data_IF_831382100952
#
_entry.id   IF_831382100952
#
_cell.length_a   1.000
_cell.length_b   1.000
_cell.length_c   1.000
_cell.angle_alpha   90.00
_cell.angle_beta   90.00
_cell.angle_gamma   90.00
#
_symmetry.space_group_name_H-M   'P 1'
#
loop_
_entity.id
_entity.type
_entity.pdbx_description
1 polymer ?
#
# COMPACT_ATOMS: atom_id res chain seq x y z
N UNK A 1 -56.08 -22.42 19.80
CA UNK A 1 -54.79 -22.57 18.60
C UNK A 1 -54.30 -21.35 18.82
N UNK A 2 -53.46 -21.08 19.57
CA UNK A 2 -53.11 -19.40 19.11
C UNK A 2 -51.52 -19.14 19.66
N UNK A 3 -50.13 -19.75 19.34
CA UNK A 3 -48.79 -19.76 19.67
C UNK A 3 -48.40 -18.31 20.12
N UNK A 4 -48.15 -18.85 21.14
CA UNK A 4 -46.89 -17.59 22.19
C UNK A 4 -45.39 -17.66 21.15
N UNK A 5 -44.94 -16.47 20.52
CA UNK A 5 -44.23 -16.07 20.40
C UNK A 5 -43.08 -16.02 21.42
N UNK A 6 -42.42 -16.90 21.61
CA UNK A 6 -41.42 -16.61 22.15
C UNK A 6 -40.22 -16.12 21.26
N UNK A 7 -39.80 -14.65 21.73
CA UNK A 7 -38.44 -14.03 21.42
C UNK A 7 -37.59 -15.15 21.46
N UNK A 8 -36.84 -15.43 20.78
CA UNK A 8 -35.38 -15.98 20.99
C UNK A 8 -34.61 -14.94 21.54
N UNK A 9 -34.26 -15.01 22.51
CA UNK A 9 -32.68 -14.58 23.51
C UNK A 9 -31.84 -14.85 22.28
N UNK A 10 -31.17 -13.30 21.83
CA UNK A 10 -29.78 -13.37 20.96
C UNK A 10 -28.83 -13.94 21.95
N UNK A 11 -28.20 -15.09 21.53
CA UNK A 11 -27.28 -15.98 21.57
C UNK A 11 -26.44 -15.79 21.30
N UNK A 12 -25.46 -14.53 21.80
CA UNK A 12 -24.27 -14.91 21.57
C UNK A 12 -23.41 -15.15 20.19
N UNK A 13 -23.63 -13.79 19.91
CA UNK A 13 -22.49 -13.33 18.33
C UNK A 13 -21.08 -13.81 19.10
N UNK A 14 -20.09 -14.14 18.51
CA UNK A 14 -18.73 -14.47 19.18
C UNK A 14 -18.05 -12.77 19.20
N UNK A 15 -17.46 -12.77 20.62
CA UNK A 15 -16.77 -11.18 20.78
C UNK A 15 -15.44 -11.11 20.20
N UNK A 16 -15.63 -10.79 19.12
CA UNK A 16 -14.53 -10.10 18.05
C UNK A 16 -14.49 -8.85 17.86
N UNK A 17 -15.67 -8.24 18.04
CA UNK A 17 -15.85 -6.66 18.23
C UNK A 17 -14.27 -5.95 19.43
N UNK A 18 -13.36 -5.81 18.41
CA UNK A 18 -12.42 -4.89 18.52
C UNK A 18 -13.04 -3.64 18.43
N UNK A 19 -13.52 -2.91 19.66
CA UNK A 19 -13.72 -1.87 19.35
C UNK A 19 -12.50 -0.97 19.51
N UNK A 20 -12.81 -0.18 17.76
CA UNK A 20 -11.64 0.54 17.56
C UNK A 20 -11.21 1.65 18.81
N UNK A 21 -10.63 1.63 19.44
CA UNK A 21 -10.23 2.48 20.74
C UNK A 21 -10.98 3.89 20.34
N UNK A 22 -10.74 4.91 21.56
CA UNK A 22 -10.80 6.27 21.35
C UNK A 22 -10.83 6.83 19.72
N UNK A 23 -11.14 6.82 18.84
CA UNK A 23 -10.88 7.44 17.28
C UNK A 23 -10.60 9.35 17.81
N UNK A 24 -9.48 9.57 17.36
CA UNK A 24 -9.37 11.25 17.75
C UNK A 24 -9.74 12.05 16.06
N UNK A 25 -9.36 11.07 15.08
CA UNK A 25 -9.49 11.87 13.62
C UNK A 25 -9.74 11.19 12.81
N UNK A 26 -10.67 10.78 11.79
CA UNK A 26 -10.15 9.87 10.87
C UNK A 26 -10.74 10.68 9.43
N UNK A 27 -10.38 10.66 7.95
CA UNK A 27 -10.48 11.10 6.98
C UNK A 27 -10.83 9.78 5.90
N UNK A 28 -11.59 10.03 5.01
CA UNK A 28 -11.59 8.72 3.17
C UNK A 28 -11.49 9.81 2.96
N UNK A 29 -9.87 9.69 2.23
CA UNK A 29 -9.07 10.53 1.01
C UNK A 29 -9.59 10.60 -0.09
N UNK A 30 -10.24 11.42 -0.90
CA UNK A 30 -10.66 11.44 -2.17
C UNK A 30 -12.47 10.96 -2.20
N UNK A 31 -12.78 10.82 -1.17
CA UNK A 31 -13.69 10.23 -0.73
C UNK A 31 -14.67 11.12 -0.42
N UNK A 32 -15.97 10.30 0.16
CA UNK A 32 -16.94 11.27 1.17
C UNK A 32 -17.11 10.62 2.45
N UNK A 33 -17.92 10.83 3.33
CA UNK A 33 -17.76 10.39 4.44
C UNK A 33 -18.36 8.51 4.66
N UNK A 34 -17.65 8.12 5.70
CA UNK A 34 -18.05 6.65 5.61
C UNK A 34 -17.70 6.48 7.09
N UNK A 35 -18.67 5.53 7.82
CA UNK A 35 -18.52 4.78 8.93
C UNK A 35 -18.61 3.46 8.88
N UNK A 36 -17.18 2.86 9.15
CA UNK A 36 -16.82 1.48 9.19
C UNK A 36 -17.68 0.37 9.73
N UNK A 37 -17.41 -1.01 9.47
CA UNK A 37 -18.02 -2.04 10.42
C UNK A 37 -17.74 -1.99 12.33
N UNK A 38 -16.02 -1.44 12.51
CA UNK A 38 -15.65 -1.46 13.54
C UNK A 38 -16.26 -0.01 14.48
N UNK A 39 -16.97 0.98 13.81
CA UNK A 39 -17.49 1.85 13.76
C UNK A 39 -16.87 3.29 14.03
N UNK A 40 -15.69 3.22 13.56
CA UNK A 40 -14.92 4.10 13.10
C UNK A 40 -15.43 5.39 12.18
N UNK A 41 -15.81 6.36 12.34
CA UNK A 41 -16.55 7.31 11.54
C UNK A 41 -15.37 8.09 10.63
N UNK A 42 -15.26 8.11 9.51
CA UNK A 42 -14.60 8.85 8.62
C UNK A 42 -15.02 10.28 8.41
N UNK A 43 -14.20 11.07 8.35
CA UNK A 43 -15.32 12.97 7.94
C UNK A 43 -14.54 12.21 5.89
N UNK A 44 -15.75 13.08 5.19
CA UNK A 44 -14.98 13.40 3.59
C UNK A 44 -13.51 14.00 3.69
N UNK A 45 -12.94 13.64 2.88
CA UNK A 45 -11.91 14.34 2.51
C UNK A 45 -12.10 16.31 2.25
N UNK A 46 -11.45 16.84 3.25
CA UNK A 46 -11.71 18.23 3.27
C UNK A 46 -10.39 18.87 2.49
N UNK A 47 -9.39 18.33 1.74
CA UNK A 47 -8.12 18.77 1.11
C UNK A 47 -8.53 19.39 0.18
N UNK A 48 -7.95 20.67 -0.25
CA UNK A 48 -8.23 21.43 -1.94
C UNK A 48 -6.88 20.97 -2.66
N UNK A 49 -5.66 20.19 -1.96
CA UNK A 49 -4.46 19.88 -2.36
C UNK A 49 -4.18 18.76 -2.70
N UNK A 50 -3.87 18.62 -4.51
CA UNK A 50 -3.92 17.28 -4.85
C UNK A 50 -5.03 17.00 -5.79
N UNK A 51 -5.37 15.59 -6.10
CA UNK A 51 -6.49 15.05 -7.17
C UNK A 51 -7.09 13.89 -5.92
N UNK A 52 -8.65 13.77 -5.62
CA UNK A 52 -9.39 12.88 -5.96
C UNK A 52 -9.92 12.07 -6.49
N UNK A 53 -9.76 10.82 -6.62
CA UNK A 53 -9.83 9.48 -7.67
C UNK A 53 -10.08 8.66 -7.00
N UNK A 54 -11.38 7.99 -7.89
CA UNK A 54 -12.54 6.76 -7.64
C UNK A 54 -12.42 6.05 -8.66
N UNK A 55 -10.69 5.44 -9.19
CA UNK A 55 -10.57 4.26 -9.98
C UNK A 55 -10.77 2.90 -9.35
N UNK A 56 -10.45 3.02 -8.24
CA UNK A 56 -10.71 1.99 -7.13
C UNK A 56 -11.94 1.18 -6.91
N UNK A 57 -13.20 2.29 -7.40
CA UNK A 57 -14.59 1.22 -7.39
C UNK A 57 -14.86 0.63 -8.38
N UNK A 58 -13.93 0.82 -9.42
CA UNK A 58 -13.98 -0.78 -10.24
C UNK A 58 -13.98 -1.97 -9.97
N UNK A 59 -13.12 -2.28 -8.92
CA UNK A 59 -12.30 -3.78 -8.38
C UNK A 59 -12.80 -3.93 -7.02
N UNK A 60 -13.23 -5.02 -6.85
CA UNK A 60 -13.55 -5.49 -5.55
C UNK A 60 -12.49 -5.25 -4.57
N UNK A 61 -12.13 -5.05 -3.66
CA UNK A 61 -11.15 -4.58 -2.59
C UNK A 61 -10.95 -6.16 -2.03
N UNK A 62 -9.54 -6.88 -1.75
CA UNK A 62 -9.67 -7.72 -1.14
C UNK A 62 -9.13 -7.47 0.51
N UNK A 63 -9.26 -8.72 1.37
CA UNK A 63 -9.52 -8.78 2.93
C UNK A 63 -10.04 -7.53 3.69
N UNK A 64 -11.12 -6.93 2.93
CA UNK A 64 -12.36 -5.78 3.92
C UNK A 64 -13.79 -6.68 3.49
N UNK A 65 -14.08 -6.41 4.09
CA UNK A 65 -15.95 -6.57 4.13
C UNK A 65 -16.38 -5.37 2.59
N UNK A 66 -17.41 -5.63 1.99
CA UNK A 66 -17.86 -4.99 0.81
C UNK A 66 -18.15 -3.59 1.18
N UNK A 67 -18.81 -3.65 2.79
CA UNK A 67 -19.26 -1.99 2.72
C UNK A 67 -17.90 -0.91 3.33
N UNK A 68 -16.98 -1.52 3.49
CA UNK A 68 -15.21 -1.00 4.23
C UNK A 68 -14.43 -0.91 2.94
N UNK A 69 -14.93 -1.52 1.66
CA UNK A 69 -13.89 -1.38 0.46
C UNK A 69 -13.55 0.05 0.05
N UNK A 70 -15.23 0.98 0.45
CA UNK A 70 -14.88 2.37 0.11
C UNK A 70 -13.71 3.11 0.77
N UNK A 71 -13.31 2.62 1.83
CA UNK A 71 -11.94 3.38 2.42
C UNK A 71 -10.66 3.04 1.47
N UNK A 72 -10.65 1.84 0.87
CA UNK A 72 -10.02 1.57 -0.12
C UNK A 72 -9.76 1.33 -1.72
N UNK A 73 -10.86 2.23 -2.08
CA UNK A 73 -11.43 2.20 -3.44
C UNK A 73 -11.53 4.16 -3.71
N UNK A 74 -11.65 4.97 -3.23
CA UNK A 74 -11.47 6.31 -3.29
C UNK A 74 -9.84 6.68 -2.65
N UNK A 75 -9.02 7.02 -3.06
CA UNK A 75 -7.77 7.54 -3.07
C UNK A 75 -7.65 9.25 -3.24
N UNK A 76 -6.77 10.13 -2.78
CA UNK A 76 -6.13 10.94 -3.07
C UNK A 76 -4.74 11.13 -3.22
N UNK A 77 -3.92 11.27 -4.43
CA UNK A 77 -2.85 11.30 -4.70
C UNK A 77 -2.24 12.76 -5.31
N UNK A 78 -1.35 13.12 -5.16
CA UNK A 78 -0.12 14.43 -5.39
C UNK A 78 0.75 14.06 -6.69
N UNK A 79 1.27 14.66 -7.68
CA UNK A 79 2.14 14.81 -8.21
C UNK A 79 3.49 15.47 -7.38
N UNK A 80 3.39 15.95 -5.88
CA UNK A 80 4.32 16.58 -5.51
C UNK A 80 4.10 16.17 -3.86
N UNK A 81 4.92 16.18 -2.87
CA UNK A 81 4.82 16.03 -1.55
C UNK A 81 3.16 16.87 -1.11
N UNK A 82 2.42 15.99 -0.28
CA UNK A 82 0.97 16.57 0.43
C UNK A 82 1.03 16.08 2.23
N UNK A 83 0.45 16.18 2.34
CA UNK A 83 0.03 15.71 3.54
C UNK A 83 -1.88 16.31 4.44
N UNK A 84 -2.00 15.82 5.45
CA UNK A 84 -3.08 15.79 6.64
C UNK A 84 -2.17 16.46 7.59
N UNK A 85 -2.77 17.40 8.82
CA UNK A 85 -2.78 17.94 9.64
C UNK A 85 -3.64 17.25 10.52
N UNK A 86 -3.11 16.72 11.61
CA UNK A 86 -4.21 16.06 12.77
C UNK A 86 -3.99 16.77 13.92
N UNK A 87 -4.89 17.02 14.51
CA UNK A 87 -5.40 17.48 15.60
C UNK A 87 -4.79 16.62 17.04
N UNK A 88 -3.98 16.98 17.86
CA UNK A 88 -3.53 16.53 19.13
C UNK A 88 -3.57 17.09 20.37
N UNK A 89 -5.05 16.93 21.05
CA UNK A 89 -4.90 17.93 22.14
C UNK A 89 -4.28 17.39 24.18
N UNK A 90 -4.17 16.18 23.84
CA UNK A 90 -3.84 15.65 25.07
C UNK A 90 -2.81 14.50 24.94
N UNK A 91 -2.03 14.83 25.65
CA UNK A 91 -0.77 13.79 26.26
C UNK A 91 -1.22 12.26 26.45
N UNK A 92 -0.81 11.32 25.10
CA UNK A 92 -1.37 10.16 25.33
C UNK A 92 -0.59 9.13 24.43
N UNK A 93 -0.58 7.69 24.12
CA UNK A 93 -0.17 6.91 23.16
C UNK A 93 -1.16 6.91 22.51
N UNK A 94 -0.77 6.47 20.70
CA UNK A 94 -1.63 7.12 19.90
C UNK A 94 -1.20 5.62 18.50
N UNK A 95 -1.99 5.63 17.81
CA UNK A 95 -1.66 4.84 16.95
C UNK A 95 -2.30 5.17 15.29
N UNK A 96 -1.34 5.88 14.15
CA UNK A 96 -1.98 6.48 13.35
C UNK A 96 -2.18 4.73 12.16
N UNK A 97 -3.01 4.51 11.83
CA UNK A 97 -3.65 3.76 10.56
C UNK A 97 -3.82 4.17 9.54
N UNK A 98 -2.71 4.38 8.38
CA UNK A 98 -2.77 4.43 7.25
C UNK A 98 -3.14 3.50 6.42
N UNK A 99 -4.04 3.55 5.65
CA UNK A 99 -4.79 3.03 4.61
C UNK A 99 -4.84 3.16 3.04
N UNK A 100 -4.09 1.92 2.53
CA UNK A 100 -3.54 1.98 1.18
C UNK A 100 -4.22 0.66 0.29
N UNK A 101 -4.60 1.08 -1.10
CA UNK A 101 -4.64 0.07 -1.97
C UNK A 101 -3.89 -0.02 -3.34
N UNK A 102 -3.60 -0.17 -4.19
CA UNK A 102 -2.69 -0.66 -5.98
C UNK A 102 -3.88 -0.80 -6.29
N UNK A 103 -4.52 -0.19 -6.99
CA UNK A 103 -5.79 -0.36 -8.13
C UNK A 103 -5.21 0.33 -9.72
N UNK A 104 -4.07 0.86 -9.90
CA UNK A 104 -3.67 1.34 -11.23
C UNK A 104 -2.85 0.75 -11.54
N UNK A 105 -1.51 0.83 -10.86
CA UNK A 105 -0.21 -0.09 -11.24
C UNK A 105 0.03 -1.61 -11.19
N UNK A 106 -0.09 -2.62 -12.09
CA UNK A 106 0.32 -3.89 -12.45
C UNK A 106 1.57 -5.15 -11.95
N UNK A 107 2.32 -3.98 -11.51
CA UNK A 107 4.06 -4.36 -11.31
C UNK A 107 4.71 -3.75 -10.31
N UNK A 108 5.45 -4.47 -9.25
CA UNK A 108 6.52 -3.46 -8.43
C UNK A 108 7.46 -2.43 -8.93
N UNK A 109 7.66 -1.40 -8.13
CA UNK A 109 8.52 -0.60 -8.61
C UNK A 109 8.58 0.60 -9.37
N UNK A 110 6.96 0.95 -9.81
CA UNK A 110 5.98 1.71 -10.76
C UNK A 110 5.67 2.93 -9.82
N UNK A 111 5.78 2.27 -8.38
CA UNK A 111 4.91 3.74 -7.43
C UNK A 111 5.88 3.23 -6.22
N UNK A 112 6.86 4.39 -5.72
CA UNK A 112 7.37 4.10 -4.43
C UNK A 112 7.31 5.79 -3.73
N UNK A 113 7.18 5.92 -2.50
CA UNK A 113 7.37 7.30 -2.00
C UNK A 113 7.57 7.04 -0.27
N UNK A 114 7.66 7.60 0.23
CA UNK A 114 8.01 7.72 1.48
C UNK A 114 6.45 8.17 2.55
N UNK A 115 6.70 7.79 3.47
CA UNK A 115 5.68 8.39 5.03
C UNK A 115 6.46 9.08 5.81
N UNK A 116 6.35 10.40 6.19
CA UNK A 116 6.62 11.27 7.20
C UNK A 116 5.74 11.71 8.31
N UNK A 117 5.76 11.46 9.36
CA UNK A 117 5.34 12.17 10.48
C UNK A 117 5.62 13.28 11.33
N UNK A 118 5.33 14.02 11.42
CA UNK A 118 5.77 15.52 11.84
C UNK A 118 6.85 16.53 11.25
N UNK A 119 6.91 16.11 9.49
CA UNK A 119 8.04 16.39 8.77
C UNK A 119 9.09 15.73 9.14
N UNK A 120 9.37 15.09 10.43
CA UNK A 120 10.78 14.96 10.45
C UNK A 120 11.08 13.23 10.77
N UNK A 121 9.96 12.25 10.75
CA UNK A 121 10.62 11.40 11.22
C UNK A 121 9.82 10.17 10.13
N UNK A 122 10.90 9.91 9.17
CA UNK A 122 10.46 8.56 8.25
C UNK A 122 9.60 7.85 9.05
N UNK A 123 8.72 7.26 8.82
CA UNK A 123 7.59 6.23 9.21
C UNK A 123 7.93 4.79 8.76
N UNK A 124 7.16 5.28 7.24
CA UNK A 124 7.46 4.07 6.16
C UNK A 124 8.38 4.53 5.05
N UNK A 125 9.47 3.82 4.52
CA UNK A 125 10.10 4.13 3.74
C UNK A 125 10.14 3.53 2.96
N UNK A 126 10.24 4.25 1.15
CA UNK A 126 10.25 3.42 0.02
C UNK A 126 9.12 2.39 -0.11
N UNK A 127 8.09 2.74 0.17
CA UNK A 127 6.50 2.24 -0.21
C UNK A 127 6.03 2.29 -1.45
N UNK A 128 6.35 0.63 -1.65
CA UNK A 128 5.86 0.12 -3.15
C UNK A 128 4.71 -0.88 -2.46
N UNK A 129 3.19 -0.39 -2.64
CA UNK A 129 1.90 -0.58 -2.23
C UNK A 129 1.88 -2.44 -3.07
N UNK A 130 2.48 -2.35 -4.75
CA UNK A 130 1.74 -3.21 -5.58
C UNK A 130 3.09 -4.45 -4.45
N UNK A 131 4.29 -4.12 -4.52
CA UNK A 131 4.97 -5.16 -4.14
C UNK A 131 4.85 -5.90 -2.44
N UNK A 132 3.98 -4.96 -1.85
CA UNK A 132 3.54 -5.62 -0.31
C UNK A 132 2.63 -6.32 -0.66
N UNK A 133 1.58 -6.10 -1.28
CA UNK A 133 0.16 -6.91 -1.51
C UNK A 133 -0.30 -6.72 -3.06
N UNK A 134 0.05 -6.43 -3.85
CA UNK A 134 -0.68 -6.68 -5.16
C UNK A 134 -1.66 -5.75 -5.48
N UNK A 135 -1.93 -5.59 -6.39
CA UNK A 135 -3.45 -5.00 -6.82
C UNK A 135 -4.39 -5.17 -6.45
N UNK A 136 -5.25 -4.24 -5.98
CA UNK A 136 -6.92 -4.91 -5.33
C UNK A 136 -7.07 -5.03 -4.24
N UNK A 137 -5.81 -4.80 -3.59
CA UNK A 137 -5.96 -5.67 -2.10
C UNK A 137 -5.54 -4.80 -1.09
N UNK A 138 -6.35 -4.61 0.14
CA UNK A 138 -6.09 -3.67 1.09
C UNK A 138 -4.80 -3.87 1.40
N UNK A 139 -4.14 -2.63 1.98
CA UNK A 139 -2.73 -2.35 2.86
C UNK A 139 -2.90 -1.58 3.60
N UNK A 140 -2.08 -1.74 5.02
CA UNK A 140 -2.55 -0.59 6.09
C UNK A 140 -1.26 -0.83 7.04
N UNK A 141 -0.65 0.57 6.66
CA UNK A 141 0.45 0.81 7.80
C UNK A 141 0.34 1.35 9.22
N UNK A 142 0.75 0.54 10.43
CA UNK A 142 0.22 1.03 11.83
C UNK A 142 1.23 1.53 12.28
N UNK A 143 1.11 2.71 12.87
CA UNK A 143 2.15 3.60 13.34
C UNK A 143 1.99 4.16 14.71
N UNK A 144 2.26 3.09 15.52
CA UNK A 144 2.32 3.88 16.94
C UNK A 144 3.23 4.75 16.89
N UNK A 145 2.77 6.34 17.92
CA UNK A 145 3.81 7.45 18.55
C UNK A 145 2.68 7.76 19.65
N UNK A 146 3.70 8.52 20.94
CA UNK A 146 3.32 9.07 21.48
C UNK A 146 3.25 10.56 21.67
N UNK A 147 2.87 11.23 22.58
CA UNK A 147 2.33 12.59 22.73
C UNK A 147 3.06 13.08 24.28
N UNK A 148 3.98 13.35 24.73
CA UNK A 148 4.13 13.61 25.93
C UNK A 148 4.52 15.22 26.20
N UNK A 149 4.22 16.34 27.08
CA UNK A 149 4.90 17.14 26.99
C UNK A 149 5.00 18.78 26.08
N UNK A 150 4.13 18.64 24.85
CA UNK A 150 4.50 19.00 23.47
C UNK A 150 5.54 18.34 22.84
N UNK A 151 5.77 17.25 22.77
CA UNK A 151 7.06 16.26 21.98
C UNK A 151 6.09 15.04 21.64
N UNK A 152 6.40 14.93 20.65
CA UNK A 152 6.05 13.59 19.35
C UNK A 152 7.11 12.44 19.92
N UNK A 153 6.99 11.60 20.13
CA UNK A 153 7.66 10.17 20.18
C UNK A 153 7.33 9.06 18.97
N UNK A 154 8.08 9.02 18.01
CA UNK A 154 7.73 7.71 17.50
C UNK A 154 9.45 7.17 16.54
N UNK A 155 9.45 5.73 16.76
CA UNK A 155 10.42 4.81 16.36
C UNK A 155 11.68 4.96 17.18
N UNK A 156 11.50 6.03 18.31
CA UNK A 156 12.44 6.36 19.61
C UNK A 156 13.14 7.61 19.57
N UNK A 157 12.73 8.36 18.06
CA UNK A 157 13.46 9.79 18.14
C UNK A 157 12.01 10.61 18.39
N UNK A 158 12.41 11.81 19.15
CA UNK A 158 11.91 12.96 19.29
C UNK A 158 11.54 14.27 18.80
N UNK A 159 11.10 14.77 18.30
CA UNK A 159 10.39 16.25 17.49
C UNK A 159 9.52 16.97 18.80
N UNK A 160 9.63 18.48 18.29
CA UNK A 160 8.37 19.08 18.99
C UNK A 160 7.24 19.05 18.04
N UNK A 161 6.12 19.24 18.52
CA UNK A 161 4.50 19.52 17.72
C UNK A 161 4.60 21.24 18.03
N UNK A 162 4.45 21.60 16.90
CA UNK A 162 3.37 22.86 16.42
C UNK A 162 2.16 23.02 16.53
N UNK A 163 1.47 23.77 17.37
CA UNK A 163 -0.10 24.24 17.10
C UNK A 163 -0.77 23.18 17.79
N UNK A 164 -0.54 22.39 18.63
CA UNK A 164 -1.58 21.15 18.81
C UNK A 164 -1.45 20.40 17.57
N UNK A 165 -0.79 20.11 16.75
CA UNK A 165 -1.20 19.29 15.32
C UNK A 165 -0.07 18.44 14.94
N UNK A 166 0.03 16.96 14.77
CA UNK A 166 0.97 16.58 14.07
C UNK A 166 0.82 16.40 12.19
N UNK A 167 1.65 16.69 11.41
CA UNK A 167 1.57 16.12 9.88
C UNK A 167 1.75 14.71 9.36
N UNK A 168 1.10 14.45 8.56
CA UNK A 168 1.23 12.72 8.07
C UNK A 168 1.55 13.22 6.56
N UNK A 169 2.92 13.16 6.08
CA UNK A 169 3.40 14.20 4.71
C UNK A 169 4.15 12.50 3.63
N UNK A 170 3.08 12.31 2.94
CA UNK A 170 3.34 11.33 1.65
C UNK A 170 4.21 11.88 0.57
N UNK A 171 6.37 11.83 1.06
CA UNK A 171 6.46 12.44 0.07
C UNK A 171 7.23 11.79 -0.99
N UNK A 172 6.89 13.20 -2.16
CA UNK A 172 7.08 12.20 -3.83
C UNK A 172 8.61 12.03 -3.98
N UNK A 173 8.52 10.82 -4.15
CA UNK A 173 10.34 10.14 -4.83
C UNK A 173 10.16 9.83 -6.51
N UNK A 174 11.09 9.31 -6.99
CA UNK A 174 11.68 9.65 -8.59
C UNK A 174 10.25 8.54 -9.52
N UNK A 175 9.78 8.07 -9.21
CA UNK A 175 8.70 7.52 -9.79
C UNK A 175 7.15 8.00 -10.16
N UNK A 176 6.23 7.57 -9.88
CA UNK A 176 5.24 8.23 -9.64
C UNK A 176 4.70 8.89 -8.61
N UNK A 177 3.70 9.10 -8.23
CA UNK A 177 2.52 9.92 -7.85
C UNK A 177 2.19 9.15 -6.11
N UNK A 178 2.92 9.82 -4.78
CA UNK A 178 2.46 9.50 -4.19
C UNK A 178 0.69 9.47 -3.81
N UNK A 179 0.04 8.63 -2.56
CA UNK A 179 -1.34 8.47 -2.68
C UNK A 179 -1.40 8.25 -1.36
N UNK A 180 -2.94 7.86 -0.82
CA UNK A 180 -3.52 7.48 0.54
C UNK A 180 -5.07 7.39 -0.06
N UNK A 181 -5.63 6.14 0.50
CA UNK A 181 -7.38 6.25 0.54
C UNK A 181 -7.71 6.46 1.71
N UNK A 182 -7.34 6.15 3.25
CA UNK A 182 -8.46 6.24 4.27
C UNK A 182 -6.80 6.60 5.26
N UNK A 183 -7.43 7.25 6.16
CA UNK A 183 -6.29 7.25 7.69
C UNK A 183 -7.21 7.43 8.78
N UNK A 184 -7.10 6.77 10.20
CA UNK A 184 -7.37 7.25 11.02
C UNK A 184 -6.53 7.38 12.60
N UNK A 185 -6.35 8.11 13.46
CA UNK A 185 -6.00 7.97 14.58
C UNK A 185 -6.60 7.82 15.51
N UNK A 186 -5.88 6.89 16.61
CA UNK A 186 -6.81 6.60 17.67
C UNK A 186 -5.91 6.75 18.83
N UNK A 187 -6.22 7.18 20.20
CA UNK A 187 -5.47 6.88 21.20
C UNK A 187 -5.90 5.60 21.85
N UNK A 188 -4.66 5.00 22.10
CA UNK A 188 -4.39 3.61 22.25
C UNK A 188 -3.72 2.83 22.06
N UNK A 189 -2.98 1.34 21.95
CA UNK A 189 -1.87 0.76 21.92
C UNK A 189 -2.23 -0.17 20.34
N UNK A 190 -1.81 -0.88 19.52
CA UNK A 190 -1.66 -1.71 18.58
C UNK A 190 -2.19 -2.42 18.42
N UNK A 191 -2.56 -2.90 19.71
CA UNK A 191 -3.72 -4.08 19.85
C UNK A 191 -4.69 -3.91 20.11
N UNK A 192 -5.39 -2.71 19.92
CA UNK A 192 -6.56 -2.33 20.01
C UNK A 192 -7.31 -2.09 18.53
N UNK A 193 -6.07 -2.10 17.36
CA UNK A 193 -6.10 -1.76 16.22
C UNK A 193 -6.69 -3.03 15.24
N UNK A 194 -8.18 -3.06 15.04
CA UNK A 194 -8.10 -3.97 13.80
C UNK A 194 -7.54 -4.53 12.96
N UNK A 195 -7.10 -5.72 13.02
CA UNK A 195 -6.13 -6.08 11.61
C UNK A 195 -6.97 -6.77 10.54
N UNK A 196 -6.14 -6.81 9.79
CA UNK A 196 -6.15 -7.27 8.31
C UNK A 196 -6.31 -8.38 8.53
N UNK A 197 -7.45 -9.52 7.66
CA UNK A 197 -7.01 -10.67 7.25
C UNK A 197 -6.11 -10.70 6.77
N UNK A 198 -5.39 -12.49 6.87
CA UNK A 198 -3.92 -12.77 6.20
C UNK A 198 -3.95 -12.66 4.72
N UNK A 199 -2.93 -12.25 3.72
CA UNK A 199 -2.84 -12.15 2.35
C UNK A 199 -3.14 -13.99 1.92
N UNK A 200 -4.04 -13.47 0.68
CA UNK A 200 -4.60 -14.94 -0.15
C UNK A 200 -3.48 -15.64 -0.45
N UNK A 201 -3.52 -16.58 0.04
CA UNK A 201 -2.67 -17.70 -0.02
C UNK A 201 -1.32 -18.08 0.52
N UNK A 202 -1.21 -17.35 1.60
CA UNK A 202 -0.37 -16.91 2.69
C UNK A 202 -0.30 -18.18 3.76
N UNK A 203 -1.93 -19.02 3.35
CA UNK A 203 -1.88 -20.26 4.46
C UNK A 203 -1.22 -21.44 4.44
N UNK A 204 -0.98 -22.20 2.69
CA UNK A 204 -0.56 -23.02 2.72
C UNK A 204 1.15 -23.35 3.10
N UNK A 205 1.86 -22.52 3.81
CA UNK A 205 2.93 -23.16 4.25
C UNK A 205 3.56 -22.89 5.54
N UNK A 206 2.09 -23.75 6.66
CA UNK A 206 2.63 -23.67 7.89
C UNK A 206 2.80 -24.91 8.72
N UNK A 207 2.55 -26.05 7.51
CA UNK A 207 1.56 -27.81 8.04
C UNK A 207 2.70 -28.85 7.26
N UNK A 208 3.70 -28.07 7.26
CA UNK A 208 4.58 -29.58 6.49
C UNK A 208 6.02 -29.54 7.23
N UNK A 209 6.32 -29.47 8.45
CA UNK A 209 7.87 -30.01 9.19
C UNK A 209 6.80 -30.69 10.40
N UNK A 210 7.39 -32.05 10.55
CA UNK A 210 7.56 -33.26 11.73
C UNK A 210 6.61 -34.09 11.51
N UNK A 211 7.03 -35.49 10.55
CA UNK A 211 6.75 -36.55 10.46
C UNK A 211 8.06 -37.29 10.43
N UNK A 212 9.02 -36.88 11.22
CA UNK A 212 10.29 -37.83 11.08
C UNK A 212 9.93 -39.49 11.69
N UNK A 213 9.38 -40.14 10.45
CA UNK A 213 9.46 -41.46 11.03
C UNK A 213 10.78 -42.64 11.38
N UNK A 214 10.84 -42.89 12.40
CA UNK A 214 11.71 -43.57 13.31
C UNK A 214 11.68 -44.99 12.57
N UNK A 215 12.46 -45.24 11.91
CA UNK A 215 13.40 -46.53 11.84
C UNK A 215 14.00 -47.30 12.78
N UNK A 216 14.55 -48.05 13.26
CA UNK A 216 15.27 -48.51 14.34
C UNK A 216 16.08 -49.03 13.62
N UNK A 217 17.26 -49.13 13.49
CA UNK A 217 18.55 -50.30 13.08
C UNK A 217 19.23 -51.50 14.16
N UNK A 218 19.27 -51.91 13.36
CA UNK A 218 20.56 -53.62 13.53
C UNK A 218 21.88 -53.01 13.02
N UNK A 219 22.54 -53.19 14.28
CA UNK A 219 24.22 -53.86 13.77
C UNK A 219 24.17 -54.88 14.83
N UNK A 220 25.51 -55.15 14.49
CA UNK A 220 27.11 -55.84 13.63
C UNK A 220 26.86 -57.06 13.52
N UNK A 221 28.52 -57.08 12.60
CA UNK A 221 29.33 -58.21 12.67
C UNK A 221 31.01 -58.04 11.43
N UNK A 222 31.88 -58.36 12.08
CA UNK A 222 33.08 -57.27 11.56
C UNK A 222 33.62 -58.32 10.33
N UNK A 223 34.66 -57.53 9.56
CA UNK A 223 36.44 -57.62 9.05
C UNK A 223 36.45 -58.55 7.42
N UNK A 224 37.51 -57.62 7.02
CA UNK A 224 38.42 -57.55 6.42
C UNK A 224 38.41 -57.46 4.66
N UNK A 225 38.98 -56.27 3.77
CA UNK A 225 39.60 -56.32 2.96
C UNK A 225 40.72 -57.49 2.46
N UNK A 226 41.46 -57.32 1.35
CA UNK A 226 41.59 -56.10 -0.13
C UNK A 226 41.17 -56.59 -1.17
N UNK A 227 41.38 -55.61 -2.21
CA UNK A 227 41.67 -55.64 -3.61
C UNK A 227 41.36 -55.89 -4.91
N UNK A 228 40.78 -55.57 -5.61
CA UNK A 228 40.70 -55.63 -6.97
C UNK A 228 40.95 -54.41 -7.61
N UNK A 229 41.43 -53.98 -8.60
CA UNK A 229 41.62 -52.71 -9.71
C UNK A 229 40.33 -51.56 -10.56
N UNK A 230 40.31 -50.57 -10.13
CA UNK A 230 39.41 -49.40 -10.59
C UNK A 230 39.53 -49.67 -12.29
N UNK A 231 38.40 -50.17 -12.84
CA UNK A 231 38.08 -49.37 -14.00
C UNK A 231 37.45 -48.16 -14.24
N UNK A 232 37.59 -47.30 -15.11
CA UNK A 232 37.36 -45.85 -15.24
C UNK A 232 36.52 -45.77 -16.41
N UNK A 233 35.13 -45.64 -16.59
CA UNK A 233 34.30 -45.45 -17.88
C UNK A 233 35.40 -44.59 -18.56
N UNK A 234 35.19 -44.91 -19.63
CA UNK A 234 35.42 -43.93 -21.26
C UNK A 234 34.61 -43.47 -21.70
N UNK A 235 33.48 -43.12 -21.43
CA UNK A 235 32.83 -42.88 -22.61
C UNK A 235 32.27 -41.13 -21.51
N UNK A 236 33.51 -40.33 -21.13
CA UNK A 236 33.56 -39.09 -21.12
C UNK A 236 33.27 -38.74 -23.09
N UNK A 237 32.59 -38.07 -23.31
CA UNK A 237 32.68 -37.91 -24.35
C UNK A 237 31.83 -36.41 -24.35
N UNK A 238 32.46 -35.17 -24.84
CA UNK A 238 32.59 -34.21 -24.69
C UNK A 238 31.29 -33.58 -25.93
N UNK A 239 30.73 -32.86 -25.67
CA UNK A 239 30.23 -31.82 -26.60
C UNK A 239 29.78 -30.26 -25.97
N UNK A 240 30.46 -29.02 -26.25
CA UNK A 240 30.67 -28.01 -26.09
C UNK A 240 29.74 -27.44 -27.46
N UNK A 241 29.63 -25.65 -27.68
CA UNK A 241 28.53 -25.14 -26.88
C UNK A 241 27.71 -24.65 -28.02
N UNK A 242 27.07 -23.31 -27.30
CA UNK A 242 26.14 -22.47 -28.23
C UNK A 242 25.06 -22.52 -29.23
N UNK A 243 24.19 -22.48 -29.39
CA UNK A 243 23.24 -22.24 -29.99
C UNK A 243 23.59 -20.41 -30.17
N UNK A 244 23.53 -20.37 -31.38
CA UNK A 244 23.28 -18.75 -31.92
C UNK A 244 21.98 -18.55 -32.26
N UNK A 245 21.71 -17.22 -31.97
CA UNK A 245 20.09 -16.29 -32.26
C UNK A 245 20.84 -15.15 -33.63
N UNK A 246 19.97 -15.76 -34.25
CA UNK A 246 20.08 -14.62 -35.47
C UNK A 246 19.31 -13.34 -35.61
N UNK A 247 20.18 -12.50 -35.59
CA UNK A 247 19.62 -10.70 -35.94
C UNK A 247 18.80 -10.70 -37.29
N UNK A 248 17.43 -10.33 -37.31
CA UNK A 248 17.39 -9.53 -38.79
C UNK A 248 17.38 -8.23 -38.79
N UNK A 249 18.06 -7.68 -39.67
CA UNK A 249 18.31 -5.99 -40.25
C UNK A 249 17.36 -6.57 -41.17
N UNK A 250 16.38 -5.25 -41.65
CA UNK A 250 16.06 -4.80 -42.87
C UNK A 250 16.36 -3.10 -42.82
N UNK A 251 16.85 -3.32 -44.10
CA UNK A 251 16.79 -1.41 -44.58
C UNK A 251 16.42 -1.59 -45.71
N UNK A 252 15.75 -0.71 -45.94
CA UNK A 252 14.59 -0.34 -47.00
C UNK A 252 14.77 1.28 -47.19
N UNK A 253 15.38 1.75 -48.02
CA UNK A 253 15.33 2.92 -48.83
C UNK A 253 14.88 2.64 -49.43
N UNK A 254 14.14 4.05 -49.78
CA UNK A 254 13.17 5.08 -50.84
C UNK A 254 13.12 5.92 -50.32
N UNK A 255 13.44 7.84 -50.28
CA UNK A 255 13.79 8.51 -51.67
C UNK A 255 13.09 9.41 -51.80
N UNK A 256 12.56 10.44 -51.02
CA UNK A 256 12.39 11.60 -51.92
C UNK A 256 12.67 12.92 -50.79
N UNK A 257 13.19 14.05 -51.89
CA UNK A 257 13.67 14.85 -51.80
C UNK A 257 13.20 16.54 -51.30
N UNK A 258 13.78 17.13 -50.63
CA UNK A 258 13.64 18.49 -50.16
C UNK A 258 13.91 19.46 -51.15
N UNK A 259 13.06 20.87 -51.17
CA UNK A 259 13.75 21.25 -50.22
C UNK A 259 12.61 22.59 -49.60
N UNK A 260 13.07 22.90 -48.66
CA UNK A 260 12.92 24.78 -48.10
C UNK A 260 11.89 25.56 -47.58
N UNK A 261 11.89 25.88 -46.40
CA UNK A 261 11.79 27.35 -46.53
C UNK A 261 10.86 28.25 -46.27
N UNK A 262 10.24 28.93 -45.38
CA UNK A 262 9.93 30.31 -45.06
C UNK A 262 8.87 30.91 -45.46
N UNK A 263 7.82 31.52 -44.74
CA UNK A 263 6.94 32.51 -44.38
C UNK A 263 5.73 32.54 -43.32
N UNK A 264 6.17 33.06 -42.33
CA UNK A 264 5.02 34.29 -41.85
C UNK A 264 3.22 34.05 -42.26
N UNK A 265 2.78 33.44 -40.86
CA UNK A 265 1.28 33.40 -40.30
C UNK A 265 0.99 34.69 -39.48
N UNK A 266 0.52 36.65 -39.54
CA UNK A 266 0.24 37.13 -38.73
C UNK A 266 -1.00 36.95 -38.27
N UNK A 267 -1.24 37.13 -37.14
CA UNK A 267 -2.36 38.11 -36.48
C UNK A 267 -3.87 37.29 -36.79
N UNK A 268 -4.31 37.51 -35.37
CA UNK A 268 -6.16 37.42 -34.93
C UNK A 268 -5.72 38.13 -33.64
N UNK A 269 -6.36 39.96 -34.11
CA UNK A 269 -6.33 40.68 -33.58
C UNK A 269 -7.93 40.47 -33.24
N UNK A 270 -8.20 40.70 -31.68
CA UNK A 270 -9.36 40.90 -31.37
C UNK A 270 -9.62 41.91 -30.10
N UNK A 271 -9.45 43.05 -30.58
CA UNK A 271 -9.63 44.06 -29.58
C UNK A 271 -10.67 43.89 -28.38
N UNK A 272 -10.19 44.23 -26.88
CA UNK A 272 -11.13 44.79 -26.00
C UNK A 272 -10.69 46.27 -25.89
N UNK A 273 -11.03 47.10 -26.09
CA UNK A 273 -10.81 48.68 -25.63
C UNK A 273 -12.71 48.97 -25.60
N UNK A 274 -13.55 49.21 -24.63
CA UNK A 274 -14.59 50.09 -24.10
C UNK A 274 -14.15 51.25 -23.42
N UNK A 275 -13.64 51.45 -23.47
CA UNK A 275 -14.08 53.09 -22.79
C UNK A 275 -15.17 53.88 -22.94
N UNK A 276 -15.59 54.23 -22.56
CA UNK A 276 -16.88 55.34 -22.19
C UNK A 276 -17.11 55.84 -20.88
N UNK A 277 -16.62 57.45 -20.55
CA UNK A 277 -16.60 57.95 -19.54
C UNK A 277 -18.39 58.70 -19.67
N UNK A 278 -18.60 59.12 -18.32
CA UNK A 278 -19.33 60.56 -18.13
C UNK A 278 -20.83 60.00 -18.22
N UNK A 279 -21.61 60.28 -17.21
CA UNK A 279 -22.10 61.38 -16.62
C UNK A 279 -22.86 61.15 -14.95
#
# INVERSE_FOLDING_TARGET
>A
MGISGGCCPIKDLPPFAVDAGEVVWAINCGGEEHTDVHGVHYDADPSDVGVESDHGKSLTIQRVVYQDQILYQTERYHKNTFGYDIPVHRDGDYVAVIKFSEVWFGAPNQKVFDVVLNGEHTVVSELDIFAKVGRGVAHDEIVPFTIRNGKLRVNGETSQIDGNKISIEFIKGDLDNPKVNAIYVMKGSVEDVPQLPALPGSEAAEEEEDEDEDIPSPKPSKSRKPSGPKIKDPYASDDTPAMLLPVFVAIGVTGFMEPDSRCGGKLYEKRFQNEFAFL
#
